data_IF_147870123917
#
_entry.id   IF_147870123917
#
_cell.length_a   1.000
_cell.length_b   1.000
_cell.length_c   1.000
_cell.angle_alpha   90.00
_cell.angle_beta   90.00
_cell.angle_gamma   90.00
#
_symmetry.space_group_name_H-M   'P 1'
#
loop_
_entity.id
_entity.type
_entity.pdbx_description
1 polymer ?
#
# COMPACT_ATOMS: atom_id res chain seq x y z
N UNK A 1 13.69 0.47 13.00
CA UNK A 1 14.30 0.68 11.86
C UNK A 1 12.73 0.59 11.36
N UNK A 2 12.74 1.63 10.49
CA UNK A 2 11.45 1.50 9.46
C UNK A 2 11.46 2.26 8.13
N UNK A 3 10.91 1.68 7.13
CA UNK A 3 10.99 2.74 5.71
C UNK A 3 9.93 3.85 5.88
N UNK A 4 10.64 4.27 5.44
CA UNK A 4 9.83 5.67 5.14
C UNK A 4 10.23 6.56 3.29
N UNK A 5 9.27 7.27 3.08
CA UNK A 5 9.28 8.39 1.86
C UNK A 5 10.47 8.77 1.38
N UNK A 6 10.75 8.53 -0.14
CA UNK A 6 12.23 8.75 -0.16
C UNK A 6 12.80 10.55 0.11
N UNK A 7 11.81 11.44 0.71
CA UNK A 7 12.51 12.75 0.60
C UNK A 7 12.31 13.17 2.17
N UNK A 8 12.24 12.28 2.94
CA UNK A 8 12.09 12.29 4.34
C UNK A 8 13.27 12.69 4.75
N UNK A 9 14.40 12.51 4.57
CA UNK A 9 15.53 12.11 4.95
C UNK A 9 15.97 14.02 4.62
N UNK A 10 15.81 14.49 3.60
CA UNK A 10 15.75 16.13 2.60
C UNK A 10 15.43 17.03 3.52
N UNK A 11 14.34 16.48 4.12
CA UNK A 11 12.70 17.33 5.06
C UNK A 11 13.51 17.40 6.38
N UNK A 12 13.81 16.36 6.50
CA UNK A 12 13.96 16.87 8.43
C UNK A 12 15.09 17.53 8.03
N UNK A 13 16.58 17.43 7.63
CA UNK A 13 17.41 18.08 7.18
C UNK A 13 16.81 19.58 6.86
N UNK A 14 16.59 19.76 6.06
CA UNK A 14 15.66 21.51 5.54
C UNK A 14 14.99 22.01 6.38
N UNK A 15 14.57 20.99 7.78
CA UNK A 15 13.70 21.48 8.79
C UNK A 15 15.21 21.91 10.35
N UNK A 16 16.60 21.85 9.68
CA UNK A 16 17.59 22.38 10.75
C UNK A 16 17.83 21.32 11.69
N UNK A 17 16.97 19.58 11.24
CA UNK A 17 17.52 18.88 12.47
C UNK A 17 18.50 17.70 11.42
N UNK A 18 18.99 16.16 12.42
CA UNK A 18 19.76 16.02 12.03
C UNK A 18 19.28 14.40 11.85
N UNK A 19 19.81 13.39 10.89
CA UNK A 19 19.00 12.28 10.97
C UNK A 19 20.11 11.31 10.40
N UNK A 20 20.15 10.01 10.63
CA UNK A 20 20.90 8.95 10.02
C UNK A 20 20.03 8.01 9.65
N UNK A 21 20.17 7.38 8.19
CA UNK A 21 19.51 7.14 7.18
C UNK A 21 20.25 5.73 6.01
N UNK A 22 19.80 4.89 5.89
CA UNK A 22 20.45 4.25 5.14
C UNK A 22 19.26 3.40 3.85
N UNK A 23 19.84 3.30 2.55
CA UNK A 23 19.19 2.65 1.72
C UNK A 23 18.98 0.60 2.32
N UNK A 24 18.28 0.28 2.00
CA UNK A 24 17.51 -1.05 2.15
C UNK A 24 18.80 -2.18 1.41
N UNK A 25 19.49 -3.26 2.07
CA UNK A 25 20.22 -3.44 1.33
C UNK A 25 19.23 -4.78 0.76
N UNK A 26 19.29 -4.42 -0.54
CA UNK A 26 18.66 -5.63 -1.44
C UNK A 26 17.34 -6.12 -1.09
N UNK A 27 17.21 -6.74 -2.73
CA UNK A 27 15.50 -7.00 -2.66
C UNK A 27 14.75 -7.29 -1.60
N UNK A 28 15.38 -8.53 -0.66
CA UNK A 28 14.76 -9.21 0.26
C UNK A 28 14.44 -7.96 1.38
N UNK A 29 15.35 -7.22 1.81
CA UNK A 29 14.87 -6.59 2.82
C UNK A 29 14.10 -5.43 2.67
N UNK A 30 13.81 -4.84 1.24
CA UNK A 30 13.21 -4.04 0.44
C UNK A 30 11.89 -4.46 0.66
N UNK A 31 11.23 -5.87 0.25
CA UNK A 31 9.88 -6.23 0.34
C UNK A 31 9.80 -6.52 2.09
N UNK A 32 10.72 -6.69 2.85
CA UNK A 32 9.89 -7.08 4.07
C UNK A 32 9.73 -6.11 4.46
N UNK A 33 10.64 -4.73 4.58
CA UNK A 33 10.22 -3.39 4.88
C UNK A 33 8.80 -2.90 4.55
N UNK A 34 8.60 -2.97 3.01
CA UNK A 34 7.53 -2.55 2.96
C UNK A 34 6.02 -3.17 2.93
N UNK A 35 6.22 -5.08 3.36
CA UNK A 35 5.04 -5.72 3.87
C UNK A 35 4.63 -5.19 5.33
N UNK A 36 5.96 -4.43 6.15
CA UNK A 36 5.79 -4.29 7.40
C UNK A 36 5.05 -2.64 7.18
N UNK A 37 5.60 -2.10 6.39
CA UNK A 37 5.10 -0.97 6.28
C UNK A 37 3.56 -0.91 5.55
N UNK A 38 3.26 -1.68 4.66
CA UNK A 38 1.46 -1.86 4.30
C UNK A 38 1.00 -2.02 5.70
N UNK A 39 1.33 -3.00 6.34
CA UNK A 39 0.54 -3.54 7.77
C UNK A 39 -0.04 -1.92 8.69
N UNK A 40 1.23 -1.15 8.67
CA UNK A 40 1.51 -0.24 9.66
C UNK A 40 0.25 0.79 9.10
N UNK A 41 0.16 1.02 7.33
CA UNK A 41 -0.87 1.93 6.88
C UNK A 41 -2.29 1.12 6.75
N UNK A 42 -2.60 0.17 6.94
CA UNK A 42 -3.65 -0.28 7.06
C UNK A 42 -4.41 -0.22 8.28
N UNK A 43 -3.63 -0.57 9.39
CA UNK A 43 -4.14 0.17 10.79
C UNK A 43 -4.39 1.71 10.65
N UNK A 44 -3.27 2.88 10.32
CA UNK A 44 -3.33 4.06 10.60
C UNK A 44 -4.94 4.28 9.80
N UNK A 45 -4.94 3.55 8.77
CA UNK A 45 -6.22 4.02 7.99
C UNK A 45 -7.47 3.52 8.82
N UNK A 46 -7.45 2.38 9.18
CA UNK A 46 -8.38 1.49 9.79
C UNK A 46 -8.85 2.80 10.76
N UNK A 47 -7.89 3.10 11.84
CA UNK A 47 -8.09 3.86 13.18
C UNK A 47 -8.18 5.31 12.69
N UNK A 48 -8.02 5.74 11.48
CA UNK A 48 -7.84 7.10 10.95
C UNK A 48 -8.77 7.52 9.76
N UNK A 49 -9.49 7.38 8.76
CA UNK A 49 -10.05 7.34 7.87
C UNK A 49 -9.91 8.63 7.45
N UNK A 50 -8.77 9.22 6.41
CA UNK A 50 -8.49 10.32 5.54
C UNK A 50 -8.04 10.34 4.78
N UNK A 51 -8.07 11.36 3.52
CA UNK A 51 -7.43 11.43 2.36
C UNK A 51 -5.80 10.79 2.39
N UNK A 52 -5.09 11.75 3.90
CA UNK A 52 -3.58 11.71 4.18
C UNK A 52 -3.58 10.27 3.77
N UNK A 53 -4.31 9.95 5.04
CA UNK A 53 -4.24 7.30 5.08
C UNK A 53 -4.20 7.13 4.03
N UNK A 54 -5.56 7.79 3.19
CA UNK A 54 -5.76 6.86 1.99
C UNK A 54 -4.58 6.89 0.85
N UNK A 55 -4.03 8.15 0.93
CA UNK A 55 -2.62 8.36 -0.05
C UNK A 55 -1.86 7.24 0.45
N UNK A 56 -1.75 7.58 1.87
CA UNK A 56 -0.15 6.72 2.23
C UNK A 56 -0.44 5.15 2.02
N UNK A 57 -1.66 4.46 1.78
CA UNK A 57 -1.96 3.05 1.45
C UNK A 57 -1.88 3.04 0.37
N UNK A 58 -2.38 3.44 -0.36
CA UNK A 58 -2.05 3.81 -2.09
C UNK A 58 -0.77 3.84 -2.72
N UNK A 59 0.12 4.52 -1.84
CA UNK A 59 1.57 5.02 -2.54
C UNK A 59 2.42 3.68 -2.01
N UNK A 60 2.36 2.97 -0.92
CA UNK A 60 3.02 1.84 -0.13
C UNK A 60 2.47 0.33 -1.07
N UNK A 61 1.12 0.61 -1.56
CA UNK A 61 0.52 -1.03 -2.48
C UNK A 61 1.32 -0.52 -3.87
N UNK A 62 1.73 0.59 -4.55
CA UNK A 62 2.59 1.11 -5.65
C UNK A 62 3.67 0.53 -5.47
N UNK A 63 4.73 1.03 -4.41
CA UNK A 63 5.66 0.88 -4.21
C UNK A 63 5.77 -1.09 -4.25
N UNK A 64 5.45 -1.65 -3.49
CA UNK A 64 5.03 -3.01 -3.29
C UNK A 64 5.33 -3.65 -5.02
N UNK A 65 3.84 -3.18 -5.79
CA UNK A 65 3.39 -3.55 -7.18
C UNK A 65 4.80 -3.35 -7.92
N UNK A 66 5.45 -2.36 -7.87
CA UNK A 66 7.21 -2.01 -8.30
C UNK A 66 7.92 -3.04 -8.07
N UNK A 67 7.88 -3.72 -6.94
CA UNK A 67 9.09 -4.40 -6.43
C UNK A 67 8.79 -5.84 -6.92
N UNK A 68 7.61 -6.00 -7.34
CA UNK A 68 6.80 -7.40 -7.94
C UNK A 68 6.66 -7.55 -9.21
N UNK A 69 7.65 -6.37 -10.28
CA UNK A 69 7.31 -6.48 -11.79
C UNK A 69 5.65 -6.44 -12.14
N UNK A 70 4.76 -5.60 -11.20
CA UNK A 70 3.60 -5.74 -11.96
C UNK A 70 2.98 -4.01 -11.78
N UNK A 71 2.75 -4.00 -13.07
CA UNK A 71 2.82 -2.32 -13.55
C UNK A 71 1.44 -1.83 -13.01
N UNK A 72 1.67 -0.52 -12.66
CA UNK A 72 0.66 -0.04 -11.81
C UNK A 72 -0.46 0.04 -13.09
N UNK A 73 -0.71 0.39 -13.91
CA UNK A 73 -1.66 1.20 -15.23
C UNK A 73 -2.45 -0.33 -15.37
N UNK A 74 -1.82 -1.60 -15.14
CA UNK A 74 -2.24 -2.94 -15.49
C UNK A 74 -2.89 -3.12 -14.06
N UNK A 75 -2.54 -3.24 -13.31
CA UNK A 75 -3.12 -3.38 -11.45
C UNK A 75 -4.56 -2.15 -12.02
N UNK A 76 -4.52 -1.31 -12.34
CA UNK A 76 -5.85 0.01 -11.84
C UNK A 76 -7.05 -1.01 -13.64
N UNK A 77 -6.26 -1.37 -14.46
CA UNK A 77 -7.01 -1.76 -15.86
C UNK A 77 -7.73 -3.16 -14.76
N UNK A 78 -7.00 -4.28 -13.87
CA UNK A 78 -7.65 -5.15 -13.52
C UNK A 78 -9.03 -5.09 -12.83
N UNK A 79 -8.52 -3.60 -11.72
CA UNK A 79 -9.22 -3.55 -10.87
C UNK A 79 -10.57 -3.17 -11.30
N UNK A 80 -10.51 -2.17 -12.38
CA UNK A 80 -11.75 -1.79 -13.22
C UNK A 80 -12.38 -2.89 -14.00
N UNK A 81 -11.71 -3.43 -14.38
CA UNK A 81 -12.43 -4.87 -15.36
C UNK A 81 -13.25 -5.72 -14.03
N UNK A 82 -12.68 -5.57 -13.23
CA UNK A 82 -13.46 -6.39 -12.01
C UNK A 82 -14.52 -5.88 -11.05
N UNK A 83 -14.38 -4.88 -11.42
CA UNK A 83 -15.35 -3.99 -10.37
C UNK A 83 -16.89 -3.93 -11.69
N UNK A 84 -16.54 -3.91 -13.06
CA UNK A 84 -17.76 -4.34 -14.44
C UNK A 84 -17.78 -4.78 -13.94
N UNK A 85 -16.99 -6.30 -13.61
CA UNK A 85 -17.99 -7.59 -13.94
C UNK A 85 -18.41 -8.22 -12.37
N UNK A 86 -17.91 -8.00 -11.59
CA UNK A 86 -18.23 -8.48 -9.74
C UNK A 86 -18.63 -7.35 -9.16
N UNK A 87 -18.63 -5.97 -9.29
CA UNK A 87 -18.89 -4.72 -8.86
C UNK A 87 -17.95 -4.41 -7.76
N UNK A 88 -18.42 -3.37 -7.31
CA UNK A 88 -17.56 -3.27 -5.87
C UNK A 88 -17.77 -3.63 -4.29
N UNK A 89 -17.67 -2.55 -3.13
CA UNK A 89 -17.67 -3.40 -1.87
C UNK A 89 -18.62 -2.27 -1.32
N UNK A 90 -19.32 -1.23 -2.05
CA UNK A 90 -19.69 -0.17 -1.36
C UNK A 90 -21.60 -0.24 -0.91
N UNK A 91 -21.86 -1.83 -1.65
CA UNK A 91 -23.28 -2.21 -1.05
C UNK A 91 -23.27 -3.00 -0.07
N UNK A 92 -22.14 -3.28 0.95
CA UNK A 92 -22.48 -3.93 2.22
C UNK A 92 -22.80 -5.75 2.29
N UNK A 93 -22.35 -6.28 0.94
CA UNK A 93 -23.28 -7.39 0.71
C UNK A 93 -22.36 -8.89 1.55
N UNK A 94 -22.95 -9.30 2.85
CA UNK A 94 -22.20 -10.38 3.20
C UNK A 94 -22.54 -11.60 2.49
N UNK A 95 -21.82 -12.36 2.30
CA UNK A 95 -22.11 -14.01 1.77
C UNK A 95 -22.17 -14.60 2.71
N UNK A 96 -23.59 -15.32 3.07
CA UNK A 96 -23.58 -15.97 4.15
C UNK A 96 -23.26 -17.97 4.03
N UNK A 97 -23.87 -18.47 2.86
CA UNK A 97 -23.70 -19.44 2.47
C UNK A 97 -24.29 -19.63 1.05
N UNK A 98 -23.06 -20.99 0.10
CA UNK A 98 -24.07 -20.87 -1.03
C UNK A 98 -23.78 -22.48 -1.26
N UNK A 99 -24.48 -23.51 -2.87
CA UNK A 99 -24.17 -24.29 -2.60
C UNK A 99 -23.47 -24.66 -3.95
N UNK A 100 -22.38 -25.79 -3.89
CA UNK A 100 -21.92 -26.34 -4.82
C UNK A 100 -22.86 -27.01 -5.82
N UNK A 101 -22.74 -26.58 -7.21
CA UNK A 101 -22.45 -26.76 -8.04
C UNK A 101 -21.96 -28.08 -8.43
N UNK A 102 -23.28 -28.96 -8.71
CA UNK A 102 -22.63 -30.66 -9.08
C UNK A 102 -22.28 -31.09 -10.16
#
# INVERSE_FOLDING_TARGET
MKLVRDCIPQIIEEDGRTCTWRRVIGRDEHIAKLSAKMREEVWEFTENPSYEEAADMLEVVKAFCYLHNLEWDAVKAYAQDKQESHGGFHNGIILESFDRKS
#
